data_IF_362771687331
#
_entry.id   IF_362771687331
#
_cell.length_a   1.000
_cell.length_b   1.000
_cell.length_c   1.000
_cell.angle_alpha   90.00
_cell.angle_beta   90.00
_cell.angle_gamma   90.00
#
_symmetry.space_group_name_H-M   'P 1'
#
loop_
_entity.id
_entity.type
_entity.pdbx_description
1 polymer ?
#
# COMPACT_ATOMS: atom_id res chain seq x y z
N UNK A 1 -7.74 1.39 17.96
CA UNK A 1 -6.87 1.99 17.90
C UNK A 1 -7.47 2.48 16.64
N UNK A 2 -8.82 2.45 16.11
CA UNK A 2 -9.51 3.14 14.62
C UNK A 2 -9.24 2.07 13.55
N UNK A 3 -9.61 2.59 12.40
CA UNK A 3 -9.17 2.13 10.90
C UNK A 3 -8.53 3.05 10.15
N UNK A 4 -7.41 2.55 9.54
CA UNK A 4 -6.88 3.46 8.57
C UNK A 4 -6.12 3.04 7.64
N UNK A 5 -5.87 3.73 6.68
CA UNK A 5 -6.15 3.61 4.98
C UNK A 5 -5.19 4.21 4.03
N UNK A 6 -4.45 3.74 3.32
CA UNK A 6 -3.94 4.66 1.68
C UNK A 6 -4.61 4.47 0.86
N UNK A 7 -4.59 4.96 0.25
CA UNK A 7 -5.01 4.95 -1.39
C UNK A 7 -4.26 4.29 -2.26
N UNK A 8 -4.84 4.01 -3.63
CA UNK A 8 -3.89 2.96 -4.57
C UNK A 8 -3.71 4.03 -5.79
N UNK A 9 -3.57 3.11 -6.91
CA UNK A 9 -3.05 3.98 -8.06
C UNK A 9 -4.45 3.94 -8.66
N UNK A 10 -5.73 3.25 -8.54
CA UNK A 10 -6.99 3.27 -9.18
C UNK A 10 -8.10 3.67 -8.23
N UNK A 11 -7.60 4.52 -7.58
CA UNK A 11 -8.40 5.47 -6.40
C UNK A 11 -7.85 7.24 -7.04
N UNK A 12 -7.96 7.04 -8.19
CA UNK A 12 -8.03 8.52 -8.78
C UNK A 12 -8.82 8.37 -9.84
N UNK A 13 -9.00 9.65 -10.42
CA UNK A 13 -9.82 9.74 -11.95
C UNK A 13 -9.13 9.21 -13.06
N UNK A 14 -9.70 8.58 -13.49
CA UNK A 14 -9.08 8.08 -15.03
C UNK A 14 -10.17 7.62 -16.04
N UNK A 15 -9.79 7.02 -16.75
CA UNK A 15 -10.47 6.84 -18.23
C UNK A 15 -10.34 5.15 -18.47
N UNK A 16 -11.37 4.93 -18.03
CA UNK A 16 -11.51 3.19 -18.27
C UNK A 16 -12.08 3.20 -19.76
N UNK A 17 -11.41 1.56 -20.76
CA UNK A 17 -11.88 1.38 -21.39
C UNK A 17 -12.20 -0.15 -21.46
N UNK A 18 -13.00 -1.48 -21.49
CA UNK A 18 -13.14 -2.59 -21.18
C UNK A 18 -12.36 -3.00 -19.78
N UNK A 19 -12.93 -2.04 -18.79
CA UNK A 19 -12.61 -2.45 -17.45
C UNK A 19 -10.73 -2.00 -17.35
N UNK A 20 -10.21 -1.33 -18.27
CA UNK A 20 -8.47 -0.96 -18.16
C UNK A 20 -8.36 0.39 -18.24
N UNK A 21 -7.65 0.78 -17.54
CA UNK A 21 -6.69 1.87 -17.55
C UNK A 21 -6.18 2.79 -18.74
N UNK A 22 -7.21 3.60 -19.36
CA UNK A 22 -6.04 4.09 -20.74
C UNK A 22 -5.71 5.63 -20.09
N UNK A 23 -4.35 5.77 -20.88
CA UNK A 23 -3.90 6.95 -21.18
C UNK A 23 -4.97 8.02 -21.12
N UNK A 24 -4.46 9.03 -20.12
CA UNK A 24 -5.22 10.37 -20.33
C UNK A 24 -4.57 11.36 -20.16
N UNK A 25 -4.73 12.66 -20.72
CA UNK A 25 -3.74 14.17 -20.82
C UNK A 25 -4.55 14.55 -19.30
N UNK A 26 -5.38 13.92 -18.74
CA UNK A 26 -6.00 14.63 -17.36
C UNK A 26 -4.60 14.70 -16.34
N UNK A 27 -5.09 15.74 -15.46
CA UNK A 27 -4.47 15.48 -14.21
C UNK A 27 -4.84 13.81 -13.38
N UNK A 28 -4.29 13.23 -12.64
CA UNK A 28 -4.43 12.10 -12.06
C UNK A 28 -5.11 12.48 -10.55
N UNK A 29 -6.02 13.08 -10.60
CA UNK A 29 -6.36 13.36 -9.28
C UNK A 29 -7.22 12.58 -8.46
N UNK A 30 -7.65 12.06 -7.31
CA UNK A 30 -8.17 11.58 -6.14
C UNK A 30 -9.73 12.09 -6.85
N UNK A 31 -10.74 11.07 -6.61
CA UNK A 31 -11.44 11.10 -6.91
C UNK A 31 -12.49 11.44 -5.45
N UNK A 32 -12.92 12.68 -5.60
CA UNK A 32 -13.32 13.15 -3.83
C UNK A 32 -14.87 12.20 -2.97
N UNK A 33 -15.20 11.57 -4.45
CA UNK A 33 -15.90 10.62 -3.68
C UNK A 33 -15.38 9.26 -2.15
N UNK A 34 -14.30 8.84 -2.43
CA UNK A 34 -13.47 8.11 -1.93
C UNK A 34 -13.06 8.77 -0.61
N UNK A 35 -13.36 10.14 -0.75
CA UNK A 35 -12.84 10.83 0.38
C UNK A 35 -14.05 10.68 1.36
N UNK A 36 -14.85 11.13 0.45
CA UNK A 36 -16.40 11.06 1.59
C UNK A 36 -16.72 9.74 2.24
N UNK A 37 -16.14 8.81 1.16
CA UNK A 37 -16.55 7.18 1.72
C UNK A 37 -15.58 6.84 3.16
N UNK A 38 -14.40 7.24 2.92
CA UNK A 38 -13.39 7.01 4.29
C UNK A 38 -14.22 7.75 5.24
N UNK A 39 -14.72 9.33 5.15
CA UNK A 39 -14.89 9.58 6.07
C UNK A 39 -16.11 9.22 6.60
N UNK A 40 -16.99 8.31 5.82
CA UNK A 40 -18.26 7.83 6.23
C UNK A 40 -17.92 6.76 7.01
N UNK A 41 -17.09 5.87 6.48
CA UNK A 41 -16.71 4.89 6.98
C UNK A 41 -16.19 4.78 8.23
N UNK A 42 -15.33 6.13 8.55
CA UNK A 42 -14.65 6.28 9.59
C UNK A 42 -13.22 5.90 9.45
N UNK A 43 -12.78 5.79 8.60
CA UNK A 43 -11.41 5.31 8.10
C UNK A 43 -10.27 6.41 7.86
N UNK A 44 -9.19 6.58 8.59
CA UNK A 44 -8.54 7.81 8.42
C UNK A 44 -7.59 7.09 7.37
N UNK A 45 -7.46 8.38 6.45
CA UNK A 45 -6.37 8.27 4.79
C UNK A 45 -5.54 9.02 5.49
N UNK A 46 -4.20 8.28 5.44
CA UNK A 46 -2.51 8.59 5.98
C UNK A 46 -2.24 8.90 4.39
N UNK A 47 -2.00 10.23 3.71
CA UNK A 47 -1.33 10.54 2.81
C UNK A 47 0.21 11.12 3.04
N UNK A 48 0.99 10.34 2.67
CA UNK A 48 2.63 10.58 3.36
C UNK A 48 2.17 11.18 4.64
N UNK A 49 2.08 10.76 5.52
CA UNK A 49 1.67 11.29 6.91
C UNK A 49 1.95 9.97 8.04
N UNK A 50 2.26 10.66 9.58
CA UNK A 50 2.85 9.71 10.00
C UNK A 50 2.05 10.11 11.40
N UNK A 51 1.91 8.92 12.27
CA UNK A 51 1.17 8.95 13.52
C UNK A 51 1.86 8.01 14.45
N UNK A 52 2.26 8.53 15.59
CA UNK A 52 2.26 8.28 16.92
C UNK A 52 1.21 7.36 17.64
N UNK A 53 0.89 6.06 17.25
CA UNK A 53 -0.09 5.43 18.47
C UNK A 53 -0.04 5.14 20.08
N UNK A 54 -1.11 5.59 20.18
CA UNK A 54 -0.71 5.42 22.17
C UNK A 54 0.70 5.57 22.73
N UNK A 55 1.70 5.67 22.03
CA UNK A 55 2.76 6.07 22.27
C UNK A 55 3.45 4.88 22.12
N UNK A 56 3.15 3.71 21.73
CA UNK A 56 3.81 2.53 21.20
C UNK A 56 4.39 2.22 20.16
N UNK A 57 3.82 2.97 18.91
CA UNK A 57 4.26 2.56 17.64
C UNK A 57 3.80 3.55 16.53
N UNK A 58 4.65 3.57 15.48
CA UNK A 58 4.64 4.87 14.96
C UNK A 58 3.91 4.03 13.65
N UNK A 59 2.76 4.67 12.71
CA UNK A 59 1.98 4.04 11.64
C UNK A 59 2.40 5.22 10.75
N UNK A 60 2.76 4.60 9.39
CA UNK A 60 3.44 5.81 8.85
C UNK A 60 2.54 5.26 7.27
N UNK A 61 1.76 5.77 6.86
CA UNK A 61 0.61 5.90 5.27
C UNK A 61 1.59 6.66 4.55
N UNK A 62 2.01 6.32 2.91
CA UNK A 62 2.29 6.64 2.26
C UNK A 62 1.35 6.84 0.82
N UNK A 63 1.71 7.44 -0.17
CA UNK A 63 0.46 8.07 -1.11
C UNK A 63 1.30 6.78 -2.28
N UNK A 64 0.40 6.67 -3.01
CA UNK A 64 0.40 5.69 -4.15
C UNK A 64 1.89 6.08 -5.19
N UNK A 65 3.00 4.85 -5.24
CA UNK A 65 4.35 5.39 -5.83
C UNK A 65 3.93 5.77 -7.57
N UNK A 66 2.89 5.58 -7.78
CA UNK A 66 2.90 5.55 -9.32
C UNK A 66 1.31 6.90 -9.47
N UNK A 67 0.83 7.25 -8.94
CA UNK A 67 -0.18 7.69 -9.03
C UNK A 67 -0.82 8.50 -7.35
N UNK A 68 0.14 9.61 -7.10
CA UNK A 68 0.29 9.98 -5.48
C UNK A 68 -1.58 10.87 -5.21
N UNK A 69 -2.36 10.97 -6.70
CA UNK A 69 -3.41 11.27 -6.99
C UNK A 69 -3.98 13.03 -6.11
N UNK A 70 -2.90 13.48 -6.06
CA UNK A 70 -2.54 15.25 -5.90
C UNK A 70 -2.32 15.91 -7.09
N UNK A 71 -2.41 15.23 -8.36
CA UNK A 71 -2.30 15.66 -9.47
C UNK A 71 -0.19 16.20 -9.59
N UNK A 72 0.70 15.73 -8.58
CA UNK A 72 2.08 15.65 -8.14
C UNK A 72 2.45 14.28 -9.13
N UNK A 73 3.48 13.75 -9.70
CA UNK A 73 4.49 12.31 -9.71
C UNK A 73 5.06 12.13 -8.83
N UNK A 74 5.23 12.38 -7.56
CA UNK A 74 6.34 12.31 -6.45
C UNK A 74 5.59 12.10 -5.25
N UNK A 75 5.93 10.96 -4.20
CA UNK A 75 5.51 10.80 -2.93
C UNK A 75 7.02 11.68 -2.91
N UNK A 76 6.43 11.39 -0.82
CA UNK A 76 7.67 11.35 -0.29
C UNK A 76 8.39 10.57 -0.03
N UNK A 77 10.01 9.87 0.14
CA UNK A 77 10.91 9.33 -0.04
C UNK A 77 11.04 8.63 1.48
N UNK A 78 11.47 7.28 1.52
CA UNK A 78 11.69 6.43 2.75
C UNK A 78 11.98 7.40 3.78
N UNK A 79 13.38 7.54 3.43
CA UNK A 79 14.59 8.50 4.05
C UNK A 79 14.09 9.92 4.78
N UNK A 80 13.45 10.53 4.06
CA UNK A 80 12.94 11.81 4.44
C UNK A 80 11.45 11.51 5.46
N UNK A 81 10.15 10.61 4.83
CA UNK A 81 9.39 10.38 5.79
C UNK A 81 9.60 9.95 7.13
N UNK A 82 10.75 9.14 7.44
CA UNK A 82 11.15 8.25 8.07
C UNK A 82 11.73 9.07 8.69
N UNK A 83 12.71 10.15 8.68
CA UNK A 83 13.71 11.12 9.18
C UNK A 83 12.78 11.38 10.49
N UNK A 84 14.09 11.26 11.47
CA UNK A 84 13.28 11.97 12.83
C UNK A 84 12.53 11.28 13.58
N UNK A 85 12.37 9.82 13.13
CA UNK A 85 11.52 9.37 13.86
C UNK A 85 12.56 8.34 15.19
N UNK A 86 12.16 8.24 16.35
CA UNK A 86 12.16 7.14 17.30
C UNK A 86 12.55 5.75 17.20
N UNK A 87 13.40 5.20 16.80
CA UNK A 87 13.72 3.66 16.30
C UNK A 87 13.88 3.20 17.53
N UNK A 88 13.38 3.31 18.86
CA UNK A 88 12.88 2.41 19.72
C UNK A 88 11.69 2.04 19.66
N UNK A 89 10.84 2.84 19.12
CA UNK A 89 9.58 2.34 18.73
C UNK A 89 9.28 1.79 17.41
N UNK A 90 8.52 1.09 17.26
CA UNK A 90 8.00 0.22 16.05
C UNK A 90 7.45 0.84 15.17
N UNK A 91 8.07 1.15 13.40
CA UNK A 91 7.89 1.91 12.89
C UNK A 91 6.84 0.76 11.78
N UNK A 92 5.73 1.56 11.59
CA UNK A 92 4.79 0.30 10.54
C UNK A 92 4.31 0.88 9.43
N UNK A 93 4.57 1.19 8.04
CA UNK A 93 4.00 1.80 6.92
C UNK A 93 3.37 0.57 5.93
N UNK A 94 2.01 1.50 6.01
CA UNK A 94 0.90 1.01 4.88
C UNK A 94 1.25 1.80 3.47
N UNK A 95 1.40 1.22 2.90
CA UNK A 95 1.58 1.87 1.04
C UNK A 95 0.66 0.82 0.09
N UNK A 96 0.08 1.43 -0.95
CA UNK A 96 -0.34 0.37 -1.96
C UNK A 96 0.46 -0.56 -2.51
N UNK A 97 1.66 -0.02 -3.18
CA UNK A 97 2.19 -1.42 -3.84
C UNK A 97 3.39 -1.35 -3.16
N UNK A 98 4.25 -2.74 -3.07
CA UNK A 98 5.39 -3.42 -2.43
C UNK A 98 6.38 -2.92 -3.70
N UNK A 99 6.49 -1.51 -2.80
CA UNK A 99 8.10 -1.34 -3.34
C UNK A 99 8.97 -0.23 -2.61
N UNK A 100 10.22 -0.16 -2.71
CA UNK A 100 11.47 0.38 -2.01
C UNK A 100 11.67 -0.37 -0.76
N UNK A 101 11.49 -1.87 -0.76
CA UNK A 101 11.64 -2.79 0.28
C UNK A 101 13.45 -2.15 1.11
N UNK A 102 14.27 -2.01 0.06
CA UNK A 102 15.99 -1.50 0.44
C UNK A 102 15.43 -0.36 0.94
N UNK A 103 15.21 0.57 0.29
CA UNK A 103 15.15 2.12 1.00
C UNK A 103 13.97 2.03 2.82
N UNK A 104 13.11 1.50 2.63
CA UNK A 104 11.98 1.38 3.60
C UNK A 104 13.03 0.59 5.12
N UNK A 105 13.86 -0.95 4.23
CA UNK A 105 14.79 -0.74 5.78
C UNK A 105 15.74 -0.78 5.92
N UNK A 106 16.50 0.51 4.73
CA UNK A 106 17.72 1.10 5.45
C UNK A 106 17.14 2.15 5.84
N UNK A 107 15.89 2.90 6.21
CA UNK A 107 15.43 3.49 7.25
C UNK A 107 15.15 3.43 8.04
N UNK A 108 14.96 2.25 8.80
CA UNK A 108 14.61 1.86 10.08
C UNK A 108 12.89 1.24 10.13
N UNK A 109 12.38 0.94 8.88
CA UNK A 109 10.68 0.28 9.15
C UNK A 109 10.81 -0.97 9.41
N UNK A 110 10.37 -1.23 10.09
CA UNK A 110 10.07 -2.58 11.04
C UNK A 110 9.24 -3.63 10.19
N UNK A 111 8.23 -2.91 9.51
CA UNK A 111 7.39 -3.45 8.94
C UNK A 111 6.48 -3.04 7.88
N UNK A 112 6.00 -3.60 6.82
CA UNK A 112 5.49 -2.92 5.26
C UNK A 112 4.36 -3.62 5.08
N UNK A 113 3.31 -3.15 5.06
CA UNK A 113 1.90 -3.71 4.31
C UNK A 113 1.46 -3.23 3.10
N UNK A 114 0.87 -4.32 2.37
CA UNK A 114 1.08 -3.68 0.72
C UNK A 114 -0.66 -4.56 0.37
N UNK A 115 -1.21 -4.42 -1.14
CA UNK A 115 -1.53 -5.28 -1.87
C UNK A 115 -1.09 -4.78 -3.14
N UNK A 116 -1.95 -4.44 -4.32
CA UNK A 116 -1.89 -3.83 -5.76
C UNK A 116 -1.49 -5.35 -6.40
N UNK A 117 -1.02 -6.53 -6.06
CA UNK A 117 -0.76 -7.41 -6.91
C UNK A 117 -1.65 -8.69 -7.04
N UNK A 118 -2.57 -8.36 -6.99
CA UNK A 118 -3.69 -9.40 -6.42
C UNK A 118 -2.87 -10.51 -6.70
N UNK A 119 -1.91 -11.45 -6.44
CA UNK A 119 -1.40 -12.07 -6.87
C UNK A 119 -1.20 -13.07 -8.33
N UNK A 120 -1.13 -11.43 -9.34
CA UNK A 120 -1.69 -11.66 -10.80
C UNK A 120 -2.91 -11.84 -11.15
N UNK A 121 -3.68 -12.39 -9.95
CA UNK A 121 -5.68 -12.19 -10.15
C UNK A 121 -5.63 -13.58 -10.74
N UNK A 122 -5.26 -13.42 -12.90
CA UNK A 122 -5.75 -14.87 -13.39
C UNK A 122 -4.05 -15.22 -13.95
N UNK A 123 -4.08 -16.99 -13.43
CA UNK A 123 -3.63 -17.53 -14.18
C UNK A 123 -3.27 -17.37 -15.69
N UNK A 124 -2.09 -16.66 -16.81
CA UNK A 124 -0.80 -17.30 -15.48
C UNK A 124 -0.07 -16.07 -15.04
N UNK A 125 -0.81 -14.90 -14.21
CA UNK A 125 -0.42 -13.40 -14.16
C UNK A 125 0.33 -14.31 -12.79
N UNK A 126 0.06 -14.99 -12.04
CA UNK A 126 0.33 -15.19 -10.97
C UNK A 126 1.53 -16.08 -11.01
N UNK A 127 1.98 -16.05 -11.98
CA UNK A 127 3.55 -16.85 -12.25
C UNK A 127 4.16 -15.55 -12.58
N UNK A 128 3.83 -14.71 -13.51
CA UNK A 128 4.52 -13.30 -13.96
C UNK A 128 4.65 -12.27 -13.17
N UNK A 129 4.02 -12.00 -12.12
CA UNK A 129 4.11 -11.09 -11.01
C UNK A 129 5.26 -10.78 -10.03
N UNK A 130 5.42 -12.11 -9.96
CA UNK A 130 6.71 -13.03 -9.21
C UNK A 130 7.88 -12.43 -9.49
N UNK A 131 8.00 -12.22 -11.19
CA UNK A 131 9.00 -12.11 -11.36
C UNK A 131 9.41 -10.12 -11.95
N UNK A 132 8.32 -9.65 -11.34
CA UNK A 132 8.12 -8.36 -11.38
C UNK A 132 8.62 -7.29 -10.12
N UNK A 133 7.72 -8.23 -8.57
CA UNK A 133 7.95 -7.79 -7.87
C UNK A 133 9.16 -8.47 -6.56
N UNK A 134 9.91 -8.11 -6.25
CA UNK A 134 10.69 -8.49 -5.10
C UNK A 134 9.26 -9.86 -3.59
N UNK A 135 8.44 -8.94 -3.76
CA UNK A 135 7.43 -9.35 -2.99
C UNK A 135 5.89 -9.04 -3.31
N UNK A 136 6.13 -10.41 -3.77
CA UNK A 136 4.64 -10.20 -4.87
C UNK A 136 3.57 -10.65 -4.07
N UNK A 137 3.06 -11.64 -3.25
CA UNK A 137 2.14 -11.66 -2.67
C UNK A 137 2.88 -12.81 -1.24
N UNK A 138 2.36 -12.74 -0.08
CA UNK A 138 2.27 -13.32 1.09
C UNK A 138 3.48 -12.45 1.87
N UNK A 139 4.62 -13.31 2.64
CA UNK A 139 5.43 -12.51 3.47
C UNK A 139 6.78 -12.62 3.31
N UNK A 140 7.65 -11.75 3.10
CA UNK A 140 8.86 -11.79 2.81
C UNK A 140 9.48 -10.94 4.11
N UNK A 141 11.21 -11.35 4.56
CA UNK A 141 11.47 -10.57 5.42
C UNK A 141 12.88 -10.65 4.67
N UNK A 142 13.10 -8.90 4.76
CA UNK A 142 14.11 -8.58 4.47
C UNK A 142 15.15 -7.80 5.36
N UNK A 143 16.17 -8.02 5.50
CA UNK A 143 17.04 -7.42 6.73
C UNK A 143 16.34 -7.38 8.22
N UNK A 144 15.63 -6.37 8.87
CA UNK A 144 14.87 -6.13 9.94
C UNK A 144 13.55 -5.90 9.52
N UNK A 145 12.88 -5.81 8.20
CA UNK A 145 11.78 -5.15 7.25
C UNK A 145 10.85 -6.68 7.13
N UNK A 146 9.92 -6.47 8.12
CA UNK A 146 8.57 -7.51 7.59
C UNK A 146 7.77 -6.82 6.58
N UNK A 147 7.95 -7.41 5.46
CA UNK A 147 7.12 -7.37 3.70
C UNK A 147 5.56 -8.12 3.85
N UNK A 148 4.68 -7.67 4.05
CA UNK A 148 3.25 -8.06 3.80
C UNK A 148 2.52 -8.30 2.64
N UNK A 149 2.46 -8.64 1.73
CA UNK A 149 1.29 -8.44 0.25
C UNK A 149 0.19 -9.19 0.55
N UNK A 150 -0.88 -8.48 0.96
CA UNK A 150 -1.72 -9.49 0.26
C UNK A 150 -2.68 -9.55 -0.97
N UNK A 151 -2.85 -10.69 -1.37
CA UNK A 151 -4.40 -10.38 -2.66
C UNK A 151 -5.05 -9.76 -2.34
N UNK A 152 -5.38 -9.22 -1.75
CA UNK A 152 -6.76 -8.30 -1.30
C UNK A 152 -8.50 -8.92 -1.57
N UNK A 153 -9.20 -8.67 -1.49
CA UNK A 153 -10.55 -8.60 -1.33
C UNK A 153 -11.56 -8.59 -2.50
N UNK A 154 -11.01 -7.53 -3.50
CA UNK A 154 -11.11 -7.43 -4.92
C UNK A 154 -10.74 -7.96 -6.03
N UNK A 155 -11.07 -7.22 -7.07
CA UNK A 155 -10.41 -7.73 -8.73
C UNK A 155 -9.70 -6.35 -9.13
N UNK A 156 -9.30 -6.44 -9.96
CA UNK A 156 -8.76 -5.64 -11.36
C UNK A 156 -9.40 -6.61 -12.29
N UNK A 157 -9.53 -4.83 -13.59
CA UNK A 157 -10.20 -5.15 -14.69
C UNK A 157 -11.54 -6.87 -14.66
N UNK A 158 -11.10 -7.33 -14.99
CA UNK A 158 -12.01 -8.57 -14.95
C UNK A 158 -12.19 -8.97 -13.96
N UNK A 159 -14.32 -8.85 -13.39
CA UNK A 159 -14.67 -9.13 -12.19
C UNK A 159 -14.31 -10.56 -12.00
N UNK A 160 -13.14 -11.50 -12.18
CA UNK A 160 -13.08 -12.71 -11.78
C UNK A 160 -11.43 -12.90 -11.21
N UNK A 161 -11.35 -13.79 -10.69
CA UNK A 161 -10.05 -14.28 -10.20
C UNK A 161 -9.53 -16.22 -10.59
N UNK A 162 -8.89 -16.37 -11.75
CA UNK A 162 -8.44 -17.46 -11.75
C UNK A 162 -6.99 -18.14 -11.20
N UNK A 163 -6.84 -19.07 -10.23
CA UNK A 163 -5.86 -19.51 -9.80
C UNK A 163 -4.99 -18.45 -8.25
N UNK A 164 -6.07 -17.84 -8.13
CA UNK A 164 -6.05 -17.14 -6.85
C UNK A 164 -7.22 -16.67 -5.76
N UNK A 165 -7.02 -16.46 -4.69
CA UNK A 165 -7.95 -16.26 -4.00
C UNK A 165 -8.08 -14.90 -3.30
N UNK A 166 -9.41 -14.52 -2.80
CA UNK A 166 -9.66 -13.35 -2.05
C UNK A 166 -9.15 -13.23 -0.76
N UNK A 167 -8.69 -12.35 -0.22
CA UNK A 167 -7.85 -12.74 1.16
C UNK A 167 -8.34 -11.27 1.95
N UNK A 168 -8.65 -11.46 3.21
CA UNK A 168 -8.22 -10.53 4.50
C UNK A 168 -7.04 -11.31 5.39
N UNK A 169 -6.25 -10.35 5.78
CA UNK A 169 -5.05 -11.10 6.53
C UNK A 169 -5.00 -10.67 7.74
N UNK A 170 -5.71 -11.04 8.89
CA UNK A 170 -5.32 -10.96 10.03
C UNK A 170 -3.76 -10.80 10.55
N UNK A 171 -3.42 -10.15 11.14
CA UNK A 171 -1.56 -9.94 11.56
C UNK A 171 -1.67 -9.88 13.07
N UNK A 172 -0.74 -10.95 13.68
CA UNK A 172 -0.57 -10.48 15.09
C UNK A 172 0.99 -9.99 15.49
N UNK A 173 1.18 -8.92 15.62
CA UNK A 173 2.42 -8.16 16.11
C UNK A 173 2.44 -8.71 17.59
N UNK A 174 3.66 -9.18 17.93
CA UNK A 174 3.98 -9.03 19.12
C UNK A 174 5.42 -8.38 19.72
N UNK A 175 5.47 -7.36 20.27
CA UNK A 175 6.54 -6.39 20.57
C UNK A 175 7.44 -6.63 21.51
N UNK A 176 8.67 -7.31 20.88
CA UNK A 176 9.55 -6.90 22.28
C UNK A 176 10.51 -6.01 23.00
N UNK A 177 10.12 -6.03 24.46
CA UNK A 177 10.34 -5.29 25.37
C UNK A 177 11.94 -5.25 25.05
#
# INVERSE_FOLDING_TARGET
YGSFGVFGNHDVTERLLGGFSVASQAKEMRDPRFDEFAKKAKIRILDDEVMLIDDAFYLVGRKDAQKPGDGTKNRIEPEVILSGLDKAKPIIVLEHQPKQLKELETSGADMQLCGHTHDGQMFPGNLTVKLMWENACGYLKKGNLHSIVTSGVGVWGPAMRVGTDCEICPITIHFQG
#
